data_IF_835490355969
#
_entry.id   IF_835490355969
#
_cell.length_a   1.000
_cell.length_b   1.000
_cell.length_c   1.000
_cell.angle_alpha   90.00
_cell.angle_beta   90.00
_cell.angle_gamma   90.00
#
_symmetry.space_group_name_H-M   'P 1'
#
loop_
_entity.id
_entity.type
_entity.pdbx_description
1 polymer ?
#
# COMPACT_ATOMS: atom_id res chain seq x y z
N UNK A 1 -11.79 -17.31 1.70
CA UNK A 1 -10.91 -16.01 2.34
C UNK A 1 -10.18 -15.37 1.53
N UNK A 2 -10.42 -13.94 1.00
CA UNK A 2 -10.09 -13.50 -0.37
C UNK A 2 -8.53 -13.26 -0.49
N UNK A 3 -8.12 -13.44 1.17
CA UNK A 3 -6.42 -13.20 1.13
C UNK A 3 -5.87 -14.51 0.75
N UNK A 4 -6.31 -15.68 0.45
CA UNK A 4 -5.61 -16.84 0.19
C UNK A 4 -5.59 -16.66 -1.48
N UNK A 5 -6.16 -15.86 -1.87
CA UNK A 5 -6.75 -15.73 -3.60
C UNK A 5 -5.93 -14.41 -4.27
N UNK A 6 -5.45 -14.09 -3.30
CA UNK A 6 -5.14 -12.35 -3.36
C UNK A 6 -3.91 -11.77 -4.61
N UNK A 7 -3.05 -13.49 -4.36
CA UNK A 7 -2.04 -13.47 -5.29
C UNK A 7 -2.31 -13.49 -6.48
N UNK A 8 -2.99 -14.22 -6.60
CA UNK A 8 -4.12 -14.78 -8.04
C UNK A 8 -4.79 -13.60 -8.51
N UNK A 9 -5.37 -12.73 -7.88
CA UNK A 9 -5.74 -11.79 -8.13
C UNK A 9 -5.18 -10.14 -9.24
N UNK A 10 -3.85 -10.44 -8.11
CA UNK A 10 -3.18 -9.33 -8.71
C UNK A 10 -2.33 -9.81 -9.78
N UNK A 11 -1.81 -10.96 -9.73
CA UNK A 11 -1.00 -11.28 -11.28
C UNK A 11 -2.47 -11.48 -12.23
N UNK A 12 -3.54 -11.84 -12.11
CA UNK A 12 -4.72 -11.59 -13.26
C UNK A 12 -4.40 -9.88 -13.61
N UNK A 13 -4.95 -9.21 -12.87
CA UNK A 13 -4.67 -7.66 -12.86
C UNK A 13 -3.66 -6.72 -13.52
N UNK A 14 -2.61 -7.73 -13.48
CA UNK A 14 -1.01 -6.45 -14.05
C UNK A 14 -0.81 -7.70 -15.49
N UNK A 15 -1.78 -8.76 -15.92
CA UNK A 15 -2.04 -9.31 -16.87
C UNK A 15 -3.36 -8.66 -17.95
N UNK A 16 -3.94 -8.05 -17.35
CA UNK A 16 -5.02 -7.07 -17.98
C UNK A 16 -4.66 -5.79 -17.91
N UNK A 17 -3.82 -5.03 -17.48
CA UNK A 17 -3.50 -3.73 -17.97
C UNK A 17 -1.90 -3.56 -17.12
N UNK A 18 -1.53 -3.57 -18.46
CA UNK A 18 0.25 -3.17 -18.94
C UNK A 18 0.74 -1.99 -17.73
N UNK A 19 1.69 -1.83 -17.29
CA UNK A 19 2.19 -1.37 -16.43
C UNK A 19 1.13 -0.83 -14.99
N UNK A 20 -0.03 -1.44 -14.70
CA UNK A 20 -0.52 -1.31 -13.53
C UNK A 20 0.46 -1.42 -12.54
N UNK A 21 1.77 -2.49 -12.22
CA UNK A 21 2.40 -2.82 -11.15
C UNK A 21 1.87 -2.61 -10.11
N UNK A 22 1.19 -3.83 -9.60
CA UNK A 22 0.11 -4.21 -8.43
C UNK A 22 0.91 -4.78 -7.46
N UNK A 23 0.91 -5.10 -6.62
CA UNK A 23 1.07 -5.67 -5.46
C UNK A 23 0.75 -6.07 -3.90
N UNK A 24 0.57 -7.51 -3.23
CA UNK A 24 -0.11 -7.54 -2.29
C UNK A 24 1.31 -7.94 -1.56
N UNK A 25 0.65 -7.00 -0.23
CA UNK A 25 1.93 -6.92 1.12
C UNK A 25 0.56 -7.75 2.60
N UNK A 26 1.38 -8.53 2.61
CA UNK A 26 0.48 -9.40 4.33
C UNK A 26 0.56 -8.04 5.52
N UNK A 27 1.40 -7.13 5.54
CA UNK A 27 1.96 -6.24 6.05
C UNK A 27 2.50 -5.02 5.80
N UNK A 28 1.81 -3.58 6.50
CA UNK A 28 2.73 -2.15 5.93
C UNK A 28 3.86 -2.47 5.90
N UNK A 29 4.82 -3.26 6.94
CA UNK A 29 6.34 -3.40 7.13
C UNK A 29 6.78 -4.32 5.89
N UNK A 30 6.08 -5.00 4.99
CA UNK A 30 6.73 -5.41 3.97
C UNK A 30 6.60 -4.68 2.71
N UNK A 31 5.56 -3.84 2.47
CA UNK A 31 5.11 -2.99 1.83
C UNK A 31 6.21 -1.47 1.93
N UNK A 32 6.63 -1.33 2.73
CA UNK A 32 7.88 -0.49 3.10
C UNK A 32 9.38 -0.73 2.54
N UNK A 33 9.09 -1.99 3.05
CA UNK A 33 10.72 -2.88 2.62
C UNK A 33 10.64 -2.69 0.99
N UNK A 34 9.64 -3.32 0.21
CA UNK A 34 9.54 -3.22 -1.17
C UNK A 34 9.87 -1.42 -1.71
N UNK A 35 9.47 -0.90 -1.13
CA UNK A 35 9.51 0.99 -1.79
C UNK A 35 10.76 1.36 -1.10
N UNK A 36 11.87 0.49 -0.31
CA UNK A 36 12.89 0.97 0.00
C UNK A 36 13.47 0.40 -0.77
N UNK A 37 13.64 -0.93 -1.77
CA UNK A 37 14.26 -1.72 -2.49
C UNK A 37 14.24 -1.10 -3.87
N UNK A 38 13.17 -0.14 -3.82
CA UNK A 38 13.03 0.71 -5.36
C UNK A 38 14.18 1.77 -5.51
N UNK A 39 15.11 1.24 -6.50
CA UNK A 39 16.39 2.32 -7.08
C UNK A 39 15.33 4.03 -7.10
N UNK A 40 16.31 5.00 -6.42
CA UNK A 40 15.16 6.22 -7.05
C UNK A 40 16.10 6.88 -8.40
N UNK A 41 16.67 5.87 -9.27
CA UNK A 41 17.19 6.75 -10.66
C UNK A 41 16.19 6.31 -11.64
N UNK A 42 14.94 5.63 -11.79
CA UNK A 42 14.12 5.47 -12.22
C UNK A 42 12.72 6.15 -12.19
N UNK A 43 11.99 6.90 -12.76
CA UNK A 43 10.80 7.60 -12.91
C UNK A 43 9.59 6.00 -12.85
N UNK A 44 9.22 5.16 -11.52
CA UNK A 44 8.32 4.45 -11.33
C UNK A 44 6.76 4.65 -10.84
N UNK A 45 5.51 4.20 -11.18
CA UNK A 45 4.49 3.71 -10.43
C UNK A 45 4.09 1.89 -9.95
N UNK A 46 3.71 2.03 -8.64
CA UNK A 46 3.47 0.81 -8.35
C UNK A 46 1.79 1.20 -7.40
N UNK A 47 1.45 0.28 -7.57
CA UNK A 47 -0.33 -0.13 -6.48
C UNK A 47 0.14 -1.42 -5.64
N UNK A 48 -0.25 -0.75 -4.37
CA UNK A 48 -0.18 -1.55 -3.22
C UNK A 48 -1.76 -2.54 -2.61
N UNK A 49 -2.10 -3.03 -2.81
CA UNK A 49 -2.58 -3.86 -1.65
C UNK A 49 -2.25 -4.46 -0.11
N UNK A 50 -2.80 -3.80 1.08
CA UNK A 50 -1.64 -3.91 2.14
C UNK A 50 -2.65 -4.34 3.29
N UNK A 51 -2.32 -5.83 3.49
CA UNK A 51 -2.91 -6.26 4.84
C UNK A 51 -2.49 -5.80 6.18
N UNK A 52 -3.43 -5.31 7.06
CA UNK A 52 -2.92 -5.29 8.53
C UNK A 52 -1.76 -6.08 9.02
N UNK A 53 -2.13 -7.22 8.68
CA UNK A 53 -0.87 -8.31 9.45
C UNK A 53 -1.25 -8.84 10.39
N UNK A 54 -1.19 -8.73 12.21
CA UNK A 54 -1.45 -9.45 13.29
C UNK A 54 -2.05 -7.99 13.22
N UNK A 55 -3.64 -8.88 13.89
CA UNK A 55 -4.47 -8.45 14.29
C UNK A 55 -6.01 -8.54 13.41
N UNK A 56 -5.60 -8.93 12.17
CA UNK A 56 -7.16 -9.32 11.15
C UNK A 56 -6.81 -9.14 9.96
N UNK A 57 -8.34 -9.24 9.61
CA UNK A 57 -7.79 -9.02 7.53
C UNK A 57 -8.40 -8.06 7.82
N UNK A 58 -8.06 -6.40 7.40
CA UNK A 58 -8.13 -5.38 6.87
C UNK A 58 -7.30 -4.99 5.57
N UNK A 59 -7.66 -4.79 4.72
CA UNK A 59 -6.87 -4.24 3.48
C UNK A 59 -7.13 -2.54 3.24
N UNK A 60 -6.05 -2.31 2.92
CA UNK A 60 -5.72 -0.59 2.25
C UNK A 60 -5.39 -0.55 0.33
N UNK A 61 -5.38 -0.19 -0.02
CA UNK A 61 -5.04 0.13 -1.42
C UNK A 61 -3.94 1.44 -1.28
N UNK A 62 -2.93 1.65 -1.65
CA UNK A 62 -1.65 2.55 -1.67
C UNK A 62 -1.02 3.12 -3.53
N UNK A 63 -1.43 3.98 -3.51
CA UNK A 63 -0.65 4.21 -5.02
C UNK A 63 0.34 4.89 -4.66
N UNK A 64 1.55 4.70 -5.65
CA UNK A 64 3.15 4.82 -5.24
C UNK A 64 3.46 5.76 -6.46
N UNK A 65 4.05 6.49 -6.24
CA UNK A 65 5.08 6.91 -7.31
C UNK A 65 6.40 7.67 -6.78
N UNK A 66 7.41 6.86 -7.55
CA UNK A 66 8.74 7.58 -7.68
C UNK A 66 8.99 8.33 -7.99
N UNK A 67 9.13 9.77 -8.03
CA UNK A 67 9.20 10.87 -9.11
C UNK A 67 10.56 11.93 -9.12
N UNK A 68 11.82 11.98 -9.42
CA UNK A 68 12.78 13.11 -9.64
C UNK A 68 13.86 12.11 -8.05
N UNK A 69 13.60 11.16 -8.00
CA UNK A 69 14.19 10.17 -6.49
C UNK A 69 13.41 10.53 -5.53
N UNK A 70 12.08 11.24 -5.78
CA UNK A 70 11.42 11.21 -4.48
C UNK A 70 10.07 10.58 -4.27
N UNK A 71 9.23 9.97 -3.44
CA UNK A 71 8.63 8.71 -3.39
C UNK A 71 7.08 10.01 -2.47
N UNK A 72 6.00 9.61 -3.22
CA UNK A 72 4.92 9.93 -2.72
C UNK A 72 3.99 9.16 -2.86
N UNK A 73 3.18 8.43 -1.65
CA UNK A 73 2.07 7.64 -1.25
C UNK A 73 0.65 7.93 -0.63
N UNK A 74 -0.54 7.41 -1.42
CA UNK A 74 -1.66 7.80 -1.56
C UNK A 74 -2.31 6.56 -1.42
N UNK A 75 -2.54 6.55 0.30
CA UNK A 75 -3.25 5.54 0.83
C UNK A 75 -5.20 5.35 0.48
N UNK A 76 -5.64 4.64 0.41
CA UNK A 76 -6.99 4.29 -0.11
C UNK A 76 -7.61 4.29 0.62
N UNK A 77 -8.15 4.48 2.08
CA UNK A 77 -9.24 3.12 2.90
C UNK A 77 -10.85 3.46 2.30
N UNK A 78 -10.82 2.14 2.03
CA UNK A 78 -12.34 1.71 1.24
C UNK A 78 -13.61 2.14 1.93
N UNK A 79 -13.58 2.13 4.03
CA UNK A 79 -14.87 2.41 4.60
C UNK A 79 -14.31 3.31 5.06
N UNK A 80 -15.17 3.64 6.25
CA UNK A 80 -15.02 4.34 7.62
C UNK A 80 -13.60 4.63 8.31
N UNK A 81 -12.92 5.17 8.09
CA UNK A 81 -11.80 5.16 9.77
C UNK A 81 -12.34 5.43 11.09
N UNK A 82 -13.76 5.49 11.38
CA UNK A 82 -14.75 4.74 12.61
C UNK A 82 -14.34 3.21 12.92
N UNK A 83 -14.05 2.42 11.86
CA UNK A 83 -13.84 1.29 11.58
C UNK A 83 -12.69 0.63 12.42
N UNK A 84 -12.13 -0.08 13.30
CA UNK A 84 -10.85 -0.15 14.16
C UNK A 84 -10.12 -0.62 13.08
N UNK A 85 -10.55 -1.78 12.45
CA UNK A 85 -9.65 -2.08 11.42
C UNK A 85 -9.40 -1.17 10.47
N UNK A 86 -9.78 -0.16 10.13
CA UNK A 86 -9.55 0.62 9.00
C UNK A 86 -8.24 1.74 9.82
N UNK A 87 -8.51 2.38 11.12
CA UNK A 87 -8.15 3.38 11.69
C UNK A 87 -6.91 2.37 12.17
N UNK A 88 -6.80 1.26 12.63
CA UNK A 88 -5.34 0.51 13.27
C UNK A 88 -4.65 0.36 12.24
N UNK A 89 -5.20 -0.03 10.89
CA UNK A 89 -4.53 0.07 9.43
C UNK A 89 -4.05 1.31 9.18
N UNK A 90 -4.56 2.65 9.06
CA UNK A 90 -4.20 3.83 9.09
C UNK A 90 -2.93 4.12 9.57
N UNK A 91 -2.92 3.98 10.89
CA UNK A 91 -2.36 4.48 11.92
C UNK A 91 -0.97 3.65 12.01
N UNK A 92 -0.98 2.22 11.60
CA UNK A 92 0.40 1.17 11.41
C UNK A 92 1.17 1.79 10.07
N UNK A 93 0.67 1.99 9.05
CA UNK A 93 1.21 2.35 8.02
C UNK A 93 1.70 3.99 7.94
N UNK A 94 1.18 4.27 8.51
CA UNK A 94 1.68 6.22 8.53
C UNK A 94 2.90 5.64 9.55
N UNK A 95 2.66 4.98 11.14
CA UNK A 95 4.07 4.95 11.66
C UNK A 95 5.28 4.25 11.12
N UNK A 96 4.70 3.25 10.39
CA UNK A 96 6.35 2.41 9.43
C UNK A 96 6.67 3.23 8.87
N UNK A 97 5.89 3.83 8.22
CA UNK A 97 6.24 4.96 6.83
C UNK A 97 7.44 6.25 7.23
N UNK A 98 6.71 6.99 8.31
CA UNK A 98 7.47 7.89 9.53
C UNK A 98 9.01 7.35 10.12
N UNK A 99 8.80 6.65 10.30
CA UNK A 99 10.03 5.78 10.80
C UNK A 99 11.27 5.42 9.64
N UNK A 100 10.76 4.61 8.29
CA UNK A 100 11.17 3.81 7.51
C UNK A 100 11.99 4.17 6.18
N UNK A 101 10.73 5.81 6.08
CA UNK A 101 10.60 6.55 4.62
C UNK A 101 10.56 7.71 5.09
N UNK A 102 11.01 8.84 6.32
CA UNK A 102 11.12 9.88 6.79
C UNK A 102 11.32 10.96 5.15
N UNK A 103 11.43 10.57 4.27
CA UNK A 103 11.58 11.92 3.60
C UNK A 103 9.93 11.34 2.16
N UNK A 104 8.72 9.97 2.56
CA UNK A 104 8.15 10.06 1.87
C UNK A 104 6.93 10.63 2.08
N UNK A 105 6.63 11.62 1.02
CA UNK A 105 4.82 12.05 1.64
C UNK A 105 3.65 11.05 1.72
N UNK A 106 3.06 10.79 2.70
CA UNK A 106 2.15 10.00 2.84
C UNK A 106 0.77 11.02 3.14
N UNK A 107 -0.08 10.43 2.10
CA UNK A 107 -1.59 10.88 2.38
C UNK A 107 -2.43 9.85 2.63
N UNK A 108 -3.60 9.83 3.03
CA UNK A 108 -4.42 8.62 3.79
C UNK A 108 -5.53 9.21 2.86
N UNK A 109 -6.70 8.99 2.37
CA UNK A 109 -8.18 9.36 2.34
C UNK A 109 -8.90 7.94 2.45
N UNK A 110 -9.97 8.35 3.18
CA UNK A 110 -11.12 7.37 3.28
C UNK A 110 -11.89 7.95 2.05
N UNK A 111 -12.94 6.85 1.57
CA UNK A 111 -13.76 6.73 0.71
C UNK A 111 -15.59 6.31 1.16
N UNK A 112 -15.77 5.93 2.00
CA UNK A 112 -17.08 4.85 2.95
C UNK A 112 -17.72 4.99 1.08
N UNK A 113 -16.82 3.80 0.86
CA UNK A 113 -17.64 2.84 -0.38
C UNK A 113 -18.10 1.81 0.34
#
# INVERSE_FOLDING_TARGET
>A
NDIALMDDFIAIANQKKEGLNAHFFRSPIEMVNYVKSLTPSEDTTARFVVNMGRGGIHCIAVDCAIKNGKCSLIGIEPVTMNSLGASMLAIRLQSVCKRELPETSLAIMETDM
#
